data_IF_316987256136
#
_entry.id   IF_316987256136
#
_cell.length_a   1.000
_cell.length_b   1.000
_cell.length_c   1.000
_cell.angle_alpha   90.00
_cell.angle_beta   90.00
_cell.angle_gamma   90.00
#
_symmetry.space_group_name_H-M   'P 1'
#
loop_
_entity.id
_entity.type
_entity.pdbx_description
1 polymer ?
#
# COMPACT_ATOMS: atom_id res chain seq x y z
N UNK A 1 -20.44 4.40 -11.67
CA UNK A 1 -20.56 3.80 -13.24
C UNK A 1 -19.64 2.18 -12.69
N UNK A 2 -20.26 1.00 -12.76
CA UNK A 2 -19.48 -0.01 -12.16
C UNK A 2 -19.41 -0.85 -13.34
N UNK A 3 -19.84 -1.26 -14.50
CA UNK A 3 -19.38 -1.48 -15.57
C UNK A 3 -18.32 -0.92 -16.49
N UNK A 4 -17.29 -1.45 -17.05
CA UNK A 4 -16.34 -0.42 -17.16
C UNK A 4 -15.32 -1.78 -18.19
N UNK A 5 -14.98 -1.45 -19.51
CA UNK A 5 -14.33 -2.20 -20.45
C UNK A 5 -12.70 -2.76 -19.17
N UNK A 6 -12.10 -3.16 -19.96
CA UNK A 6 -10.89 -3.48 -19.65
C UNK A 6 -9.81 -2.55 -19.21
N UNK A 7 -9.70 -1.67 -20.61
CA UNK A 7 -8.81 -0.59 -20.94
C UNK A 7 -9.34 0.77 -19.58
N UNK A 8 -10.10 0.89 -19.47
CA UNK A 8 -11.02 2.23 -18.21
C UNK A 8 -10.70 0.69 -17.20
N UNK A 9 -11.18 0.26 -16.42
CA UNK A 9 -10.46 -1.13 -15.57
C UNK A 9 -8.96 -0.72 -14.90
N UNK A 10 -8.18 -0.79 -16.18
CA UNK A 10 -6.97 -1.07 -16.16
C UNK A 10 -6.46 0.58 -15.66
N UNK A 11 -6.86 1.48 -16.67
CA UNK A 11 -6.96 3.14 -16.08
C UNK A 11 -7.16 3.75 -14.53
N UNK A 12 -8.53 3.06 -14.20
CA UNK A 12 -8.51 3.26 -12.66
C UNK A 12 -8.11 2.15 -11.26
N UNK A 13 -7.48 1.35 -12.10
CA UNK A 13 -7.01 0.33 -11.20
C UNK A 13 -5.36 1.61 -10.93
N UNK A 14 -4.87 1.74 -12.00
CA UNK A 14 -3.71 2.09 -11.74
C UNK A 14 -3.74 3.62 -11.00
N UNK A 15 -4.82 4.00 -11.49
CA UNK A 15 -5.41 5.14 -10.28
C UNK A 15 -5.37 5.46 -8.83
N UNK A 16 -6.01 4.25 -8.49
CA UNK A 16 -6.26 3.42 -7.36
C UNK A 16 -4.95 3.33 -6.24
N UNK A 17 -3.75 2.52 -7.02
CA UNK A 17 -2.66 2.02 -6.44
C UNK A 17 -1.75 3.33 -6.57
N UNK A 18 -1.98 4.02 -7.30
CA UNK A 18 -1.10 5.55 -7.03
C UNK A 18 -1.36 6.02 -6.65
N UNK A 19 -2.78 6.58 -6.31
CA UNK A 19 -3.31 7.42 -4.82
C UNK A 19 -2.99 6.42 -3.38
N UNK A 20 -3.22 5.34 -3.47
CA UNK A 20 -2.59 4.52 -2.11
C UNK A 20 -1.09 5.03 -2.01
N UNK A 21 -0.34 4.29 -3.21
CA UNK A 21 1.36 4.95 -2.75
C UNK A 21 1.39 6.06 -2.23
N UNK A 22 0.81 7.22 -2.81
CA UNK A 22 1.01 9.13 -2.75
C UNK A 22 0.90 8.73 -1.13
N UNK A 23 -0.90 8.07 -0.94
CA UNK A 23 -1.28 8.52 0.87
C UNK A 23 0.00 7.59 1.83
N UNK A 24 0.56 6.85 1.87
CA UNK A 24 1.76 6.19 2.36
C UNK A 24 2.79 6.82 2.31
N UNK A 25 3.34 7.89 1.38
CA UNK A 25 3.93 8.57 1.39
C UNK A 25 3.84 9.56 2.04
N UNK A 26 2.63 10.41 2.05
CA UNK A 26 2.05 11.77 3.00
C UNK A 26 2.49 11.03 4.25
N UNK A 27 1.63 9.99 4.52
CA UNK A 27 1.47 9.78 5.68
C UNK A 27 2.94 9.44 6.16
N UNK A 28 4.01 8.81 5.73
CA UNK A 28 5.48 9.15 6.37
C UNK A 28 6.24 10.07 6.45
N UNK A 29 5.84 11.68 6.08
CA UNK A 29 6.26 12.67 6.16
C UNK A 29 5.48 13.31 7.56
N UNK A 30 4.36 12.96 7.49
CA UNK A 30 3.60 13.50 8.89
C UNK A 30 3.83 12.58 10.09
N UNK A 31 4.06 11.09 10.08
CA UNK A 31 4.81 10.43 11.02
C UNK A 31 6.32 10.91 11.31
N UNK A 32 6.74 11.34 10.44
CA UNK A 32 8.01 11.91 10.79
C UNK A 32 8.15 13.47 11.41
N UNK A 33 7.30 14.75 11.04
CA UNK A 33 6.66 15.51 11.55
C UNK A 33 5.79 15.22 12.94
N UNK A 34 5.93 14.32 13.66
CA UNK A 34 4.54 13.57 15.03
C UNK A 34 3.39 13.71 14.96
N UNK A 35 2.92 14.14 13.71
CA UNK A 35 1.10 14.16 13.32
C UNK A 35 0.78 13.05 13.27
N UNK A 36 0.74 12.19 14.32
CA UNK A 36 0.74 10.88 14.40
C UNK A 36 -0.96 10.40 14.24
N UNK A 37 -1.83 11.27 14.54
CA UNK A 37 -3.35 11.37 14.30
C UNK A 37 -3.59 11.54 12.45
N UNK A 38 -3.05 12.33 11.88
CA UNK A 38 -3.26 12.56 10.29
C UNK A 38 -2.57 11.30 9.43
N UNK A 39 -1.04 11.10 9.98
CA UNK A 39 -0.22 9.63 9.36
C UNK A 39 -1.07 8.40 9.83
N UNK A 40 -2.18 8.50 10.88
CA UNK A 40 -3.23 7.14 10.80
C UNK A 40 -4.11 6.54 9.96
N UNK A 41 -4.53 8.27 9.91
CA UNK A 41 -5.69 7.85 8.88
C UNK A 41 -5.02 8.07 7.40
N UNK A 42 -4.25 8.82 6.72
CA UNK A 42 -3.88 8.82 5.49
C UNK A 42 -3.23 7.13 5.28
N UNK A 43 -2.80 6.77 6.49
CA UNK A 43 -2.75 5.12 6.46
C UNK A 43 -3.97 4.03 6.16
N UNK A 44 -5.34 4.40 6.93
CA UNK A 44 -6.16 4.12 6.71
C UNK A 44 -6.83 4.22 5.49
N UNK A 45 -6.83 5.38 4.54
CA UNK A 45 -7.06 5.93 3.50
C UNK A 45 -6.48 4.88 2.51
N UNK A 46 -5.37 4.83 2.23
CA UNK A 46 -4.86 4.29 1.64
C UNK A 46 -4.74 2.98 1.69
N UNK A 47 -5.55 1.60 2.56
CA UNK A 47 -5.70 0.64 2.48
C UNK A 47 -7.24 0.55 1.98
N UNK A 48 -7.75 1.57 2.21
CA UNK A 48 -9.60 1.27 1.46
C UNK A 48 -9.01 1.67 0.17
N UNK A 49 -8.01 2.84 -0.90
CA UNK A 49 -8.26 2.64 -1.66
C UNK A 49 -7.65 1.26 -2.61
N UNK A 50 -6.86 0.45 -1.68
CA UNK A 50 -6.20 -0.63 -1.84
C UNK A 50 -7.32 -1.70 -2.10
N UNK A 51 -8.35 -1.40 -1.05
CA UNK A 51 -9.53 -2.29 -1.44
C UNK A 51 -10.19 -2.35 -2.39
N UNK A 52 -10.27 -1.40 -3.00
CA UNK A 52 -11.09 -1.02 -4.23
C UNK A 52 -10.43 -1.43 -5.84
N UNK A 53 -9.01 -1.63 -5.01
CA UNK A 53 -7.85 -1.54 -6.36
C UNK A 53 -8.02 -3.21 -6.81
N UNK A 54 -7.64 -4.47 -5.48
CA UNK A 54 -8.25 -5.47 -5.48
C UNK A 54 -9.23 -5.45 -6.01
N UNK A 55 -10.78 -5.56 -5.77
CA UNK A 55 -11.98 -5.78 -6.57
C UNK A 55 -11.54 -5.30 -8.06
N UNK A 56 -10.89 -4.49 -8.16
CA UNK A 56 -11.06 -4.06 -10.02
C UNK A 56 -9.81 -5.51 -10.66
N UNK A 57 -8.58 -5.12 -9.58
CA UNK A 57 -7.96 -6.38 -10.09
C UNK A 57 -8.56 -7.67 -10.25
N UNK A 58 -9.20 -8.55 -9.46
CA UNK A 58 -9.85 -9.64 -9.29
C UNK A 58 -10.42 -9.77 -10.38
N UNK A 59 -11.84 -8.72 -11.14
CA UNK A 59 -12.27 -8.84 -12.08
C UNK A 59 -11.64 -8.80 -13.17
N UNK A 60 -10.75 -7.71 -13.39
CA UNK A 60 -9.63 -8.00 -14.83
C UNK A 60 -8.89 -8.67 -15.02
N UNK A 61 -7.58 -9.11 -13.96
CA UNK A 61 -6.70 -9.57 -14.23
C UNK A 61 -6.80 -9.93 -15.35
N UNK A 62 -7.50 -11.61 -16.15
CA UNK A 62 -7.60 -12.07 -16.43
C UNK A 62 -7.84 -11.84 -18.09
N UNK A 63 -8.77 -10.59 -18.49
CA UNK A 63 -8.84 -10.11 -19.29
C UNK A 63 -7.38 -9.28 -19.79
N UNK A 64 -7.34 -8.59 -18.86
CA UNK A 64 -6.01 -7.72 -19.27
C UNK A 64 -4.36 -8.72 -19.86
N UNK A 65 -4.68 -9.50 -19.62
CA UNK A 65 -3.52 -11.02 -19.73
C UNK A 65 -3.79 -11.33 -21.12
N UNK A 66 -4.83 -11.78 -21.29
CA UNK A 66 -5.61 -12.25 -23.05
C UNK A 66 -5.94 -10.94 -23.75
N UNK A 67 -6.22 -9.73 -23.45
CA UNK A 67 -5.94 -8.81 -23.90
C UNK A 67 -7.51 -9.03 -24.83
N UNK A 68 -8.86 -9.40 -23.84
CA UNK A 68 -10.18 -9.41 -24.00
C UNK A 68 -10.70 -7.81 -23.45
N UNK A 69 -11.50 -7.44 -24.62
CA UNK A 69 -12.27 -5.97 -24.62
C UNK A 69 -13.68 -6.37 -23.66
N UNK A 70 -14.08 -7.15 -23.57
CA UNK A 70 -15.53 -7.40 -23.07
C UNK A 70 -15.66 -6.47 -21.57
N UNK A 71 -16.65 -5.73 -21.57
CA UNK A 71 -16.78 -5.38 -20.66
C UNK A 71 -17.29 -6.18 -19.37
N UNK A 72 -17.31 -6.03 -18.39
CA UNK A 72 -17.62 -6.30 -17.14
C UNK A 72 -18.35 -5.42 -16.02
N UNK A 73 -19.05 -6.07 -14.85
CA UNK A 73 -19.73 -5.20 -13.75
C UNK A 73 -18.68 -5.58 -12.94
N UNK A 74 -18.19 -4.52 -12.23
CA UNK A 74 -17.64 -5.40 -11.03
C UNK A 74 -18.47 -5.00 -9.62
N UNK A 75 -19.73 -5.70 -9.31
CA UNK A 75 -19.84 -6.26 -8.37
C UNK A 75 -20.44 -5.64 -6.95
N UNK A 76 -18.74 -6.09 -6.34
CA UNK A 76 -18.25 -5.57 -5.13
C UNK A 76 -18.06 -4.01 -5.17
N UNK A 77 -17.90 -3.31 -6.22
CA UNK A 77 -17.67 -1.76 -6.11
C UNK A 77 -19.24 -1.44 -6.24
N UNK A 78 -20.50 -1.89 -6.37
CA UNK A 78 -21.58 -1.63 -6.83
C UNK A 78 -21.99 -2.10 -5.19
N UNK A 79 -21.89 -2.58 -5.13
CA UNK A 79 -22.57 -3.11 -3.38
C UNK A 79 -21.90 -2.58 -2.67
N UNK A 80 -19.82 -2.15 -2.35
CA UNK A 80 -19.79 -2.29 -1.41
C UNK A 80 -18.75 -0.84 -1.38
N UNK A 81 -18.74 -0.14 -2.86
CA UNK A 81 -17.78 1.11 -2.87
C UNK A 81 -17.74 2.34 -2.61
N UNK A 82 -19.19 2.09 -1.67
CA UNK A 82 -18.97 3.59 -0.70
C UNK A 82 -18.63 3.09 0.88
N UNK A 83 -18.67 1.57 1.20
CA UNK A 83 -18.22 1.42 2.36
C UNK A 83 -17.14 0.92 3.17
N UNK A 84 -16.73 2.26 3.87
CA UNK A 84 -15.44 2.34 4.15
C UNK A 84 -15.09 0.80 4.98
N UNK A 85 -15.73 0.29 5.90
CA UNK A 85 -15.28 -0.74 6.36
C UNK A 85 -15.02 -1.82 5.95
N UNK A 86 -16.27 -2.47 4.59
CA UNK A 86 -15.67 -3.33 3.34
C UNK A 86 -14.51 -3.15 2.93
N UNK A 87 -14.00 -1.81 2.24
CA UNK A 87 -12.68 -1.33 1.72
C UNK A 87 -11.22 -1.53 2.27
N UNK A 88 -11.46 -1.26 3.52
CA UNK A 88 -10.59 -1.93 4.31
C UNK A 88 -10.05 -3.04 4.92
N UNK A 89 -11.34 -4.05 4.89
CA UNK A 89 -11.40 -5.48 5.68
C UNK A 89 -10.97 -6.65 4.51
N UNK A 90 -11.20 -6.02 2.86
CA UNK A 90 -10.71 -6.26 2.01
C UNK A 90 -9.10 -6.85 1.67
N UNK A 91 -8.42 -5.15 2.01
CA UNK A 91 -6.50 -5.07 1.93
C UNK A 91 -6.14 -5.56 3.55
N UNK A 92 -6.85 -5.51 4.76
CA UNK A 92 -6.79 -6.82 5.84
C UNK A 92 -6.68 -7.89 5.40
N UNK A 93 -7.62 -8.50 4.97
CA UNK A 93 -7.43 -10.23 4.58
C UNK A 93 -6.73 -10.47 3.01
N UNK A 94 -6.52 -9.60 2.24
CA UNK A 94 -5.43 -9.90 1.58
C UNK A 94 -4.03 -9.69 2.30
N UNK A 95 -3.57 -9.24 3.20
CA UNK A 95 -2.76 -8.71 3.72
C UNK A 95 -2.20 -10.00 5.05
N UNK A 96 -2.98 -10.97 4.63
CA UNK A 96 -2.78 -12.09 5.70
C UNK A 96 -1.44 -12.93 5.42
N UNK A 97 -1.82 -12.82 3.99
CA UNK A 97 -0.56 -13.36 2.90
C UNK A 97 0.69 -12.55 2.92
N UNK A 98 0.39 -11.80 4.00
CA UNK A 98 1.82 -10.65 3.87
C UNK A 98 3.47 -11.78 3.94
N UNK A 99 3.03 -12.48 5.20
CA UNK A 99 4.28 -12.91 6.19
C UNK A 99 4.74 -14.32 4.83
N UNK A 100 3.80 -15.11 4.30
CA UNK A 100 4.39 -16.45 3.47
C UNK A 100 4.97 -15.30 1.97
N UNK A 101 4.26 -14.42 1.42
CA UNK A 101 5.04 -13.90 0.61
C UNK A 101 5.82 -13.53 0.45
N UNK A 102 6.52 -12.72 1.46
CA UNK A 102 7.97 -12.45 1.98
C UNK A 102 8.86 -13.75 2.04
N UNK A 103 8.34 -15.09 2.15
CA UNK A 103 8.91 -15.87 2.66
C UNK A 103 8.88 -16.01 4.07
N UNK A 104 8.21 -15.86 4.85
CA UNK A 104 8.32 -15.79 6.36
C UNK A 104 7.13 -16.81 6.81
N UNK A 105 7.52 -18.63 7.13
CA UNK A 105 6.99 -19.32 7.40
C UNK A 105 6.27 -19.81 8.43
N UNK A 106 6.79 -18.84 9.55
CA UNK A 106 7.43 -19.06 11.33
C UNK A 106 5.87 -19.14 11.82
N UNK A 107 5.00 -18.58 11.46
CA UNK A 107 3.52 -18.94 11.39
C UNK A 107 2.89 -19.93 11.34
N UNK A 108 3.31 -20.32 10.00
CA UNK A 108 2.58 -22.03 10.06
C UNK A 108 2.98 -23.23 10.56
N UNK A 109 4.74 -22.70 11.29
CA UNK A 109 5.62 -23.82 12.12
C UNK A 109 4.47 -24.34 13.43
N UNK A 110 3.62 -22.89 14.08
CA UNK A 110 3.17 -23.52 15.31
C UNK A 110 1.90 -24.12 15.45
N UNK A 111 2.03 -25.01 15.94
CA UNK A 111 0.76 -26.17 16.64
C UNK A 111 -0.48 -25.99 16.06
N UNK A 112 -0.23 -26.79 15.07
CA UNK A 112 -1.86 -27.79 14.68
C UNK A 112 -2.57 -28.80 15.69
N UNK A 113 -1.91 -28.35 16.95
CA UNK A 113 -2.60 -29.39 18.03
C UNK A 113 -3.60 -27.90 19.19
N UNK A 114 -4.66 -27.53 18.32
CA UNK A 114 -5.55 -27.40 19.25
C UNK A 114 -6.73 -27.74 18.44
N UNK A 115 -8.38 -28.41 18.91
CA UNK A 115 -9.55 -28.39 18.23
C UNK A 115 -10.60 -27.76 17.79
N UNK A 116 -9.55 -26.25 17.13
CA UNK A 116 -10.63 -25.43 16.24
C UNK A 116 -10.81 -25.85 14.91
N UNK A 117 -11.95 -26.33 14.45
CA UNK A 117 -12.19 -26.33 13.41
C UNK A 117 -11.83 -25.38 12.35
N UNK A 118 -11.31 -25.39 10.61
CA UNK A 118 -11.16 -24.53 10.18
C UNK A 118 -12.20 -23.59 9.78
N UNK A 119 -13.35 -23.82 10.03
CA UNK A 119 -14.38 -23.35 9.72
C UNK A 119 -14.69 -21.64 11.15
N UNK A 120 -14.74 -22.17 12.51
CA UNK A 120 -14.37 -21.71 13.42
C UNK A 120 -13.05 -20.28 13.75
N UNK A 121 -12.10 -21.01 13.08
CA UNK A 121 -11.01 -20.12 12.65
C UNK A 121 -11.05 -19.33 12.19
N UNK A 122 -11.63 -19.25 10.75
CA UNK A 122 -12.23 -18.62 9.37
C UNK A 122 -13.25 -17.18 9.97
N UNK A 123 -14.00 -18.05 10.95
CA UNK A 123 -14.95 -17.32 11.25
C UNK A 123 -14.58 -15.96 11.97
N UNK A 124 -13.35 -16.15 13.71
CA UNK A 124 -13.40 -15.70 14.30
C UNK A 124 -11.82 -14.34 13.87
N UNK A 125 -11.26 -14.87 12.62
CA UNK A 125 -10.88 -13.93 11.57
C UNK A 125 -11.27 -12.54 11.11
N UNK A 126 -12.60 -13.32 10.33
CA UNK A 126 -13.54 -12.25 10.11
C UNK A 126 -14.28 -11.38 10.92
N UNK A 127 -14.25 -12.43 12.05
CA UNK A 127 -15.03 -11.13 13.11
C UNK A 127 -14.04 -9.92 13.71
N UNK A 128 -12.44 -10.38 14.17
CA UNK A 128 -11.79 -9.52 14.80
C UNK A 128 -11.13 -8.74 13.48
N UNK A 129 -11.42 -9.37 11.80
CA UNK A 129 -11.26 -8.05 10.73
C UNK A 129 -11.97 -7.01 10.26
N UNK A 130 -13.93 -8.03 11.23
CA UNK A 130 -14.79 -6.40 10.96
C UNK A 130 -14.27 -5.66 12.32
N UNK A 131 -14.28 -6.06 13.30
CA UNK A 131 -13.92 -5.07 14.65
C UNK A 131 -12.80 -4.16 13.66
N UNK A 132 -11.86 -4.45 13.45
CA UNK A 132 -10.30 -3.68 13.32
C UNK A 132 -10.69 -2.90 12.25
N UNK A 133 -11.91 -2.95 11.01
CA UNK A 133 -12.18 -2.48 10.11
C UNK A 133 -12.79 -1.57 10.53
N UNK A 134 -13.73 -1.13 11.52
CA UNK A 134 -14.59 0.07 12.49
C UNK A 134 -13.87 0.72 13.12
N UNK A 135 -12.92 0.17 14.16
CA UNK A 135 -11.90 0.86 14.64
C UNK A 135 -10.82 1.57 13.84
N UNK A 136 -9.93 1.46 12.64
CA UNK A 136 -9.69 1.91 11.58
C UNK A 136 -10.95 2.75 10.98
N UNK A 137 -11.53 3.02 10.56
CA UNK A 137 -12.48 3.83 10.27
C UNK A 137 -12.84 4.93 11.38
N UNK A 138 -13.05 4.61 12.91
CA UNK A 138 -13.05 5.68 13.75
C UNK A 138 -11.78 6.14 13.89
N UNK A 139 -10.83 5.82 14.30
CA UNK A 139 -9.27 6.19 13.74
C UNK A 139 -8.85 7.12 13.04
N UNK A 140 -9.68 6.92 11.73
CA UNK A 140 -9.49 7.60 10.78
C UNK A 140 -9.97 8.94 11.15
N UNK A 141 -11.28 8.91 11.28
CA UNK A 141 -12.12 10.15 11.30
C UNK A 141 -11.41 11.05 13.03
N UNK A 142 -10.50 10.30 13.64
CA UNK A 142 -10.25 11.08 14.76
C UNK A 142 -8.90 12.17 14.43
N UNK A 143 -8.14 11.39 13.44
CA UNK A 143 -7.11 11.98 12.93
C UNK A 143 -7.43 13.20 12.05
N UNK A 144 -8.66 13.67 11.62
CA UNK A 144 -9.07 14.68 11.04
C UNK A 144 -9.99 15.73 11.92
N UNK A 145 -10.92 14.88 12.71
CA UNK A 145 -11.77 15.66 12.93
C UNK A 145 -11.41 16.29 14.50
N UNK A 146 -12.10 17.41 15.34
CA UNK A 146 -12.12 17.51 16.43
C UNK A 146 -13.41 17.12 16.85
N UNK A 147 -13.73 16.40 17.47
CA UNK A 147 -15.06 15.81 18.61
C UNK A 147 -15.23 15.83 20.20
N UNK A 148 -16.05 15.50 21.19
CA UNK A 148 -16.19 15.46 21.83
C UNK A 148 -16.55 13.61 22.66
N UNK A 149 -16.00 13.49 23.84
CA UNK A 149 -16.37 12.32 24.22
C UNK A 149 -17.67 12.57 24.73
N UNK A 150 -18.19 11.36 25.68
CA UNK A 150 -19.41 10.95 26.18
C UNK A 150 -19.59 11.85 27.48
N UNK A 151 -18.73 12.25 27.95
CA UNK A 151 -17.78 13.25 29.17
C UNK A 151 -17.76 13.99 29.23
N UNK A 152 -17.92 14.97 27.49
CA UNK A 152 -17.65 16.19 27.04
C UNK A 152 -16.38 16.73 26.48
N UNK A 153 -15.18 15.54 27.10
CA UNK A 153 -13.77 16.04 26.80
C UNK A 153 -13.45 16.48 25.10
N UNK A 154 -12.46 17.35 24.93
CA UNK A 154 -12.23 17.65 23.60
C UNK A 154 -11.50 16.22 23.12
N UNK A 155 -11.44 15.90 21.78
CA UNK A 155 -10.79 14.98 21.45
C UNK A 155 -10.19 15.77 20.32
N UNK A 156 -8.86 15.59 19.68
CA UNK A 156 -8.12 16.88 18.91
C UNK A 156 -7.23 15.62 18.34
N UNK A 157 -7.27 15.45 16.62
CA UNK A 157 -6.15 14.88 15.77
C UNK A 157 -4.48 14.85 16.53
N UNK A 158 -4.47 16.10 17.07
CA UNK A 158 -2.85 16.96 17.94
C UNK A 158 -2.57 15.76 19.11
N UNK A 159 -3.68 15.69 19.54
CA UNK A 159 -3.82 15.05 20.85
C UNK A 159 -3.78 13.44 20.93
N UNK A 160 -3.45 12.34 19.73
CA UNK A 160 -3.13 11.34 19.35
C UNK A 160 -2.02 10.91 19.66
N UNK A 161 -1.34 9.91 20.30
CA UNK A 161 -0.50 8.83 20.49
C UNK A 161 0.19 8.81 19.56
N UNK A 162 1.56 8.33 19.22
CA UNK A 162 2.22 7.19 18.31
C UNK A 162 1.35 5.69 18.08
N UNK A 163 1.32 5.24 19.21
CA UNK A 163 0.69 3.79 19.34
C UNK A 163 1.36 3.06 18.10
N UNK A 164 1.25 2.44 17.29
CA UNK A 164 1.89 1.20 16.16
C UNK A 164 1.49 1.86 14.61
N UNK A 165 1.52 3.65 14.93
CA UNK A 165 1.88 3.83 13.52
C UNK A 165 2.57 3.61 12.49
N UNK A 166 4.25 3.61 13.05
CA UNK A 166 4.86 3.19 12.44
C UNK A 166 5.17 1.70 11.72
N UNK A 167 4.73 0.92 12.65
CA UNK A 167 4.54 -0.53 11.97
C UNK A 167 3.01 -0.82 11.03
N UNK A 168 2.23 -0.11 11.50
CA UNK A 168 0.63 0.13 10.55
C UNK A 168 1.53 0.49 9.26
N UNK A 169 1.73 1.77 9.00
CA UNK A 169 2.58 2.48 8.13
C UNK A 169 2.96 1.38 6.98
N UNK A 170 4.28 1.04 7.93
CA UNK A 170 5.00 -0.26 7.14
C UNK A 170 4.23 -1.46 6.72
N UNK A 171 3.60 -1.85 7.36
CA UNK A 171 2.49 -3.26 6.86
C UNK A 171 2.02 -2.90 5.92
N UNK A 172 1.19 -1.42 5.38
CA UNK A 172 0.05 -1.08 4.64
C UNK A 172 1.10 -0.47 3.46
N UNK A 173 2.27 -0.62 3.27
CA UNK A 173 3.49 -0.02 2.87
C UNK A 173 3.39 -1.34 1.51
N UNK A 174 3.69 -2.46 2.87
CA UNK A 174 4.20 -3.85 1.74
C UNK A 174 2.97 -4.15 1.37
N UNK A 175 1.82 -4.21 2.14
CA UNK A 175 0.48 -4.80 1.01
C UNK A 175 0.26 -4.00 -0.14
N UNK A 176 0.25 -3.39 -0.24
CA UNK A 176 0.02 -2.51 -1.53
C UNK A 176 1.22 -2.51 -2.59
N UNK A 177 2.62 -2.84 -2.04
CA UNK A 177 3.65 -3.54 -2.97
C UNK A 177 3.41 -4.75 -2.77
N UNK A 178 3.09 -5.64 -2.48
CA UNK A 178 2.75 -7.35 -2.53
C UNK A 178 1.73 -7.00 -3.72
N UNK A 179 0.38 -6.37 -4.06
CA UNK A 179 -0.41 -5.97 -5.22
C UNK A 179 0.61 -5.71 -6.33
N UNK A 180 1.29 -4.96 -6.36
CA UNK A 180 2.12 -4.49 -7.59
C UNK A 180 2.91 -5.76 -8.05
N UNK A 181 4.05 -5.88 -7.09
CA UNK A 181 4.67 -7.29 -7.55
C UNK A 181 3.77 -8.29 -8.10
N UNK A 182 2.84 -8.82 -7.59
CA UNK A 182 1.33 -9.90 -8.25
C UNK A 182 1.63 -9.24 -9.95
N UNK A 183 1.08 -7.96 -9.78
CA UNK A 183 0.88 -7.62 -11.17
C UNK A 183 1.96 -7.18 -12.27
N UNK A 184 3.24 -7.27 -11.63
CA UNK A 184 4.56 -7.20 -12.63
C UNK A 184 4.15 -8.70 -12.71
N UNK A 185 3.85 -9.57 -11.92
CA UNK A 185 4.56 -11.08 -12.21
C UNK A 185 3.56 -11.43 -13.42
N UNK A 186 2.01 -11.18 -13.17
CA UNK A 186 1.33 -11.40 -13.83
C UNK A 186 1.82 -11.06 -15.56
N UNK A 187 2.35 -9.71 -15.56
CA UNK A 187 2.64 -8.99 -17.24
C UNK A 187 3.45 -9.61 -17.54
N UNK A 188 4.73 -10.10 -16.74
CA UNK A 188 6.16 -10.90 -17.15
C UNK A 188 5.66 -12.59 -17.49
N UNK A 189 5.04 -13.14 -16.39
CA UNK A 189 5.26 -14.54 -16.95
C UNK A 189 3.48 -14.98 -17.45
N UNK A 190 2.99 -14.24 -17.58
CA UNK A 190 1.06 -14.49 -18.13
C UNK A 190 0.84 -14.23 -19.38
N UNK A 191 1.08 -12.64 -19.04
CA UNK A 191 0.36 -11.68 -20.32
C UNK A 191 0.74 -12.02 -21.69
N UNK A 192 0.16 -11.61 -22.37
CA UNK A 192 0.05 -11.49 -24.17
C UNK A 192 0.39 -10.48 -24.78
N UNK A 193 -0.07 -9.19 -23.43
CA UNK A 193 -0.32 -7.89 -23.70
C UNK A 193 0.91 -7.19 -23.77
N UNK A 194 0.83 -5.69 -24.24
CA UNK A 194 2.36 -4.95 -23.77
C UNK A 194 2.73 -4.79 -22.35
N UNK A 195 3.60 -5.06 -22.00
CA UNK A 195 4.22 -4.76 -20.51
C UNK A 195 3.72 -3.05 -20.12
N UNK A 196 2.73 -2.99 -18.82
CA UNK A 196 2.09 -1.30 -18.82
C UNK A 196 2.99 -1.27 -17.10
N UNK A 197 4.36 -0.73 -17.48
CA UNK A 197 4.48 -0.73 -15.75
C UNK A 197 4.23 0.24 -14.82
N UNK A 198 4.02 -0.58 -13.20
CA UNK A 198 3.94 -0.01 -12.23
C UNK A 198 5.25 0.56 -11.25
N UNK A 199 6.50 0.53 -11.96
CA UNK A 199 7.10 0.62 -11.46
C UNK A 199 7.60 2.20 -10.55
N UNK A 200 6.94 3.24 -10.83
CA UNK A 200 6.93 4.41 -10.14
C UNK A 200 6.53 4.15 -8.75
N UNK A 201 5.33 3.71 -9.00
CA UNK A 201 4.54 3.27 -7.86
C UNK A 201 4.97 2.61 -6.53
N UNK A 202 5.89 1.52 -7.52
CA UNK A 202 6.46 0.34 -6.49
C UNK A 202 7.63 1.27 -5.62
N UNK A 203 8.73 1.73 -6.28
CA UNK A 203 10.06 2.80 -6.08
C UNK A 203 9.37 3.62 -5.25
N UNK A 204 8.09 4.40 -5.16
CA UNK A 204 7.48 5.08 -3.69
C UNK A 204 7.05 4.38 -3.01
N UNK A 205 7.17 3.19 -2.79
CA UNK A 205 7.08 2.51 -1.76
C UNK A 205 8.17 2.21 -0.55
N UNK A 206 9.14 1.79 -1.29
CA UNK A 206 10.39 1.26 -1.04
C UNK A 206 11.25 2.13 0.04
N UNK A 207 11.05 3.17 0.65
CA UNK A 207 11.42 3.92 1.85
C UNK A 207 11.00 3.63 2.80
N UNK A 208 9.49 3.02 2.59
CA UNK A 208 7.95 2.71 3.94
C UNK A 208 8.04 1.47 4.30
N UNK A 209 8.10 0.39 3.02
CA UNK A 209 7.72 -0.87 2.84
C UNK A 209 9.50 -1.67 3.57
N UNK A 210 10.59 -1.10 2.98
CA UNK A 210 12.00 -1.88 3.23
C UNK A 210 13.03 -0.86 3.61
N UNK A 211 12.58 -0.24 5.12
CA UNK A 211 13.06 1.47 5.58
C UNK A 211 14.81 0.86 5.63
N UNK A 212 15.21 -0.46 6.19
CA UNK A 212 16.98 -0.73 6.04
C UNK A 212 17.44 -0.71 4.70
N UNK A 213 16.91 -1.72 4.03
CA UNK A 213 17.13 -2.46 2.65
C UNK A 213 17.13 -0.70 1.43
N UNK A 214 16.01 0.29 2.05
CA UNK A 214 16.55 1.32 1.08
C UNK A 214 17.64 2.00 1.45
N UNK A 215 17.78 2.18 2.87
CA UNK A 215 18.70 2.91 3.03
C UNK A 215 20.16 2.68 3.25
N UNK A 216 20.21 1.16 3.18
CA UNK A 216 21.76 0.32 2.24
C UNK A 216 21.59 0.95 1.03
N UNK A 217 21.49 -0.03 0.24
CA UNK A 217 20.79 0.96 -1.51
C UNK A 217 20.90 1.96 -1.19
N UNK A 218 21.03 3.23 -0.62
CA UNK A 218 20.59 4.97 -0.95
C UNK A 218 22.05 5.07 -0.62
N UNK A 219 22.74 4.74 0.25
CA UNK A 219 24.45 4.94 0.35
C UNK A 219 24.94 4.25 -0.32
N UNK A 220 25.16 2.70 -0.89
CA UNK A 220 26.15 2.60 -1.27
C UNK A 220 25.85 2.99 -3.28
N UNK A 221 24.79 3.85 -3.60
CA UNK A 221 24.27 4.56 -4.49
C UNK A 221 25.20 5.98 -4.41
N UNK A 222 24.85 6.30 -3.35
CA UNK A 222 25.74 7.43 -2.99
C UNK A 222 27.35 7.66 -2.70
N UNK A 223 27.70 6.09 -2.13
CA UNK A 223 29.56 6.62 -2.37
C UNK A 223 29.89 5.46 -3.46
N UNK A 224 29.08 4.92 -4.25
CA UNK A 224 29.74 4.63 -5.75
C UNK A 224 30.05 6.27 -6.90
N UNK A 225 28.82 7.05 -6.82
CA UNK A 225 29.08 8.24 -7.28
C UNK A 225 31.14 9.03 -7.41
N UNK A 226 31.71 8.63 -8.54
CA UNK A 226 32.87 9.23 -8.85
C UNK A 226 33.17 10.55 -8.36
N UNK A 227 33.59 11.02 -7.66
CA UNK A 227 34.21 12.13 -6.97
C UNK A 227 34.76 12.75 -7.81
N UNK A 228 34.36 13.92 -8.26
CA UNK A 228 35.29 15.03 -9.17
C UNK A 228 36.01 15.07 -10.61
N UNK A 229 34.90 15.56 -11.31
CA UNK A 229 35.74 16.27 -12.61
C UNK A 229 36.07 17.31 -12.38
N UNK A 230 37.11 17.12 -12.02
CA UNK A 230 37.39 19.32 -11.14
C UNK A 230 38.18 19.33 -12.44
N UNK A 231 37.45 20.77 -12.71
CA UNK A 231 37.97 21.56 -14.07
C UNK A 231 39.51 21.99 -13.58
N UNK A 232 40.29 21.24 -13.59
CA UNK A 232 41.79 21.56 -14.04
C UNK A 232 41.59 22.15 -15.13
N UNK A 233 41.33 23.41 -15.95
CA UNK A 233 41.48 23.84 -16.90
C UNK A 233 42.21 25.37 -16.83
N UNK A 234 43.36 25.44 -16.50
CA UNK A 234 44.05 26.02 -16.46
C UNK A 234 45.71 25.87 -16.75
N UNK A 235 45.97 25.09 -17.73
CA UNK A 235 47.02 25.23 -18.41
C UNK A 235 47.53 26.80 -19.02
N UNK A 236 48.17 27.44 -18.39
CA UNK A 236 49.27 28.46 -18.91
C UNK A 236 49.49 28.45 -20.57
N UNK A 237 49.53 29.17 -21.28
CA UNK A 237 49.81 29.53 -22.38
C UNK A 237 51.33 30.38 -22.29
N UNK A 238 52.23 30.12 -22.14
CA UNK A 238 53.56 30.54 -22.78
C UNK A 238 53.24 31.24 -23.93
N UNK A 239 53.96 32.52 -23.69
CA UNK A 239 53.91 33.11 -25.39
C UNK A 239 55.22 32.90 -25.93
N UNK A 240 55.58 32.31 -27.27
CA UNK A 240 56.44 32.22 -27.57
C UNK A 240 57.30 33.45 -28.43
N UNK A 241 58.21 33.85 -28.79
CA UNK A 241 58.70 35.19 -29.29
C UNK A 241 58.84 35.72 -30.56
#
# INVERSE_FOLDING_TARGET
>A
MTEMSPVEARKFWKALVDNASALISDAHVLLAAESYGRARSLTVLAQEELGKALWIYEAFQQAWSEGDNTPLVVSALKQYGRDHTKKYLEAVVFGDELASFWGDYTAMSGDWQDAESWEEARERRKQEAVAAADEANNSKKRGFYVDRDSNGAVLSPTSINAGTIAEDLQTAAQVVEMLLIRDHSRMKLAAVTPYDSTHEQQRRLLPVSHPEDWAAASEDFRSKRPLGHSDDANQEQKPDA
#
